data_IF_129885640804
#
_entry.id   IF_129885640804
#
_cell.length_a   1.000
_cell.length_b   1.000
_cell.length_c   1.000
_cell.angle_alpha   90.00
_cell.angle_beta   90.00
_cell.angle_gamma   90.00
#
_symmetry.space_group_name_H-M   'P 1'
#
loop_
_entity.id
_entity.type
_entity.pdbx_description
1 polymer ?
#
# COMPACT_ATOMS: atom_id res chain seq x y z
N UNK A 1 -1.92 -14.88 3.81
CA UNK A 1 -0.76 -14.29 3.99
C UNK A 1 -1.07 -13.43 5.47
N UNK A 2 -0.42 -13.23 6.74
CA UNK A 2 -0.87 -12.43 7.71
C UNK A 2 -0.39 -10.76 7.19
N UNK A 3 -1.92 -9.87 7.51
CA UNK A 3 -1.53 -9.07 7.49
C UNK A 3 -0.73 -7.90 7.90
N UNK A 4 0.46 -7.70 7.14
CA UNK A 4 1.20 -7.06 8.28
C UNK A 4 0.81 -5.31 7.50
N UNK A 5 0.60 -4.76 8.13
CA UNK A 5 0.00 -3.37 8.04
C UNK A 5 1.81 -2.92 8.13
N UNK A 6 2.11 -2.24 6.87
CA UNK A 6 3.54 -2.08 6.47
C UNK A 6 3.20 -0.28 6.97
N UNK A 7 2.38 0.46 6.66
CA UNK A 7 2.22 1.59 7.03
C UNK A 7 1.85 2.09 8.82
N UNK A 8 1.33 1.12 9.51
CA UNK A 8 1.62 0.84 11.15
C UNK A 8 3.27 0.80 11.05
N UNK A 9 3.38 0.17 10.54
CA UNK A 9 5.47 0.04 11.04
C UNK A 9 6.21 0.86 10.21
N UNK A 10 5.92 1.26 9.77
CA UNK A 10 6.57 2.78 8.97
C UNK A 10 6.19 3.35 9.88
N UNK A 11 5.13 4.17 9.99
CA UNK A 11 4.39 5.10 11.14
C UNK A 11 5.45 5.30 12.33
N UNK A 12 5.64 3.71 13.29
CA UNK A 12 6.06 3.47 13.99
C UNK A 12 7.89 3.88 14.45
N UNK A 13 8.54 4.48 12.91
CA UNK A 13 9.78 4.43 13.03
C UNK A 13 10.22 5.76 12.33
N UNK A 14 11.64 6.08 12.79
CA UNK A 14 12.38 7.52 12.26
C UNK A 14 13.88 7.18 11.80
N UNK A 15 13.72 7.71 9.82
CA UNK A 15 14.63 6.92 8.93
C UNK A 15 15.53 8.14 8.59
N UNK A 16 16.79 7.39 8.79
CA UNK A 16 17.55 8.35 8.22
C UNK A 16 18.67 7.91 7.35
N UNK A 17 19.44 8.94 6.62
CA UNK A 17 20.26 8.69 5.41
C UNK A 17 21.38 7.18 6.62
N UNK A 18 22.23 6.46 5.72
CA UNK A 18 22.90 5.42 6.18
C UNK A 18 21.70 4.38 6.98
N UNK A 19 20.92 4.31 7.03
CA UNK A 19 20.09 3.22 7.80
C UNK A 19 19.78 1.81 6.88
N UNK A 20 19.34 0.70 7.10
CA UNK A 20 19.46 -0.50 6.28
C UNK A 20 18.39 -0.80 6.73
N UNK A 21 17.95 -1.46 5.36
CA UNK A 21 16.26 -1.87 5.64
C UNK A 21 16.44 -3.51 4.95
N UNK A 22 15.99 -4.37 6.15
CA UNK A 22 15.98 -5.96 5.75
C UNK A 22 14.97 -6.29 5.84
N UNK A 23 14.54 -7.03 4.02
CA UNK A 23 13.68 -7.07 3.99
C UNK A 23 13.46 -9.19 4.26
N UNK A 24 12.50 -9.72 5.10
CA UNK A 24 12.17 -10.82 5.43
C UNK A 24 11.20 -11.62 4.64
N UNK A 25 11.28 -12.27 3.41
CA UNK A 25 10.92 -13.30 2.86
C UNK A 25 10.84 -14.05 2.39
N UNK A 26 10.08 -14.83 1.78
CA UNK A 26 10.15 -16.65 0.92
C UNK A 26 10.13 -16.18 -0.52
N UNK A 27 11.66 -16.80 -0.93
CA UNK A 27 11.74 -15.95 -2.09
C UNK A 27 11.28 -16.66 -3.15
N UNK A 28 10.57 -17.90 -2.80
CA UNK A 28 9.35 -18.48 -3.68
C UNK A 28 8.92 -17.72 -4.49
N UNK A 29 7.62 -16.69 -3.54
CA UNK A 29 6.61 -16.67 -3.74
C UNK A 29 6.78 -14.78 -3.53
N UNK A 30 7.90 -14.19 -3.00
CA UNK A 30 8.29 -12.73 -2.83
C UNK A 30 9.25 -12.15 -3.72
N UNK A 31 9.61 -10.85 -3.59
CA UNK A 31 10.52 -10.04 -4.35
C UNK A 31 10.58 -9.05 -3.47
N UNK A 32 11.71 -8.18 -3.78
CA UNK A 32 11.42 -6.29 -3.46
C UNK A 32 11.75 -5.95 -4.73
N UNK A 33 11.00 -4.75 -4.91
CA UNK A 33 11.73 -3.98 -6.20
C UNK A 33 11.32 -2.40 -5.26
N UNK A 34 12.85 -1.66 -5.28
CA UNK A 34 12.60 -0.34 -5.30
C UNK A 34 12.24 0.78 -6.52
N UNK A 35 11.21 1.17 -6.61
CA UNK A 35 10.30 1.76 -7.77
C UNK A 35 10.33 3.61 -7.41
N UNK A 36 11.45 4.05 -6.50
CA UNK A 36 11.63 5.08 -6.87
C UNK A 36 12.77 5.73 -7.45
N UNK A 37 12.88 6.24 -8.06
CA UNK A 37 13.89 7.01 -9.20
C UNK A 37 14.48 8.09 -8.16
N UNK A 38 15.75 7.73 -7.08
CA UNK A 38 16.52 8.99 -6.65
C UNK A 38 17.60 8.50 -6.88
N UNK A 39 18.48 9.98 -6.97
CA UNK A 39 19.99 9.80 -6.36
C UNK A 39 20.31 10.50 -5.46
N UNK A 40 19.82 10.63 -4.22
CA UNK A 40 19.96 11.04 -3.26
C UNK A 40 19.53 10.11 -2.13
N UNK A 41 19.85 10.27 -0.56
CA UNK A 41 20.09 9.91 0.67
C UNK A 41 18.54 10.34 1.33
N UNK A 42 18.12 11.07 0.83
CA UNK A 42 16.87 11.63 2.05
C UNK A 42 15.51 11.65 0.56
N UNK A 43 14.68 11.56 1.45
CA UNK A 43 13.60 11.62 0.70
C UNK A 43 12.24 10.56 0.73
N UNK A 44 11.36 10.41 -0.24
CA UNK A 44 10.52 9.20 -0.28
C UNK A 44 10.92 7.49 -0.90
N UNK A 45 10.91 6.77 -0.03
CA UNK A 45 11.92 5.40 -0.70
C UNK A 45 10.30 4.28 -0.81
N UNK A 46 10.31 4.05 -2.13
CA UNK A 46 9.08 3.00 -2.83
C UNK A 46 9.98 1.70 -2.85
N UNK A 47 9.11 0.68 -1.88
CA UNK A 47 9.53 -0.58 -2.00
C UNK A 47 8.10 -1.63 -2.05
N UNK A 48 7.93 -2.45 -2.99
CA UNK A 48 6.87 -3.58 -3.59
C UNK A 48 7.71 -4.61 -3.76
N UNK A 49 6.57 -5.71 -3.41
CA UNK A 49 6.46 -6.81 -4.01
C UNK A 49 6.37 -6.82 -5.85
N UNK A 50 6.71 -7.43 -6.44
CA UNK A 50 6.48 -7.32 -8.16
C UNK A 50 5.63 -8.53 -8.19
N UNK A 51 5.25 -9.62 -7.51
CA UNK A 51 4.64 -11.14 -7.91
C UNK A 51 3.44 -10.85 -8.33
N UNK A 52 2.65 -11.31 -9.00
CA UNK A 52 1.50 -11.03 -9.70
C UNK A 52 0.47 -11.28 -8.27
N UNK A 53 -0.43 -9.73 -8.38
CA UNK A 53 -1.27 -9.30 -7.47
C UNK A 53 -0.77 -9.29 -5.99
N UNK A 54 0.74 -9.59 -5.52
CA UNK A 54 0.90 -8.98 -4.25
C UNK A 54 0.98 -7.52 -3.66
N UNK A 55 1.36 -6.64 -4.75
CA UNK A 55 1.27 -5.27 -4.64
C UNK A 55 -0.36 -4.77 -4.32
N UNK A 56 -0.74 -5.16 -5.00
CA UNK A 56 -2.17 -5.04 -5.30
C UNK A 56 -2.71 -5.37 -4.04
N UNK A 57 -2.49 -6.24 -3.37
CA UNK A 57 -3.11 -6.98 -2.10
C UNK A 57 -2.54 -5.86 -0.92
N UNK A 58 -1.31 -5.07 -1.10
CA UNK A 58 -0.74 -4.21 -0.11
C UNK A 58 0.50 -4.51 -0.20
N UNK A 59 1.75 -5.08 -0.60
CA UNK A 59 2.71 -5.32 -0.63
C UNK A 59 3.50 -4.02 -0.79
N UNK A 60 3.33 -3.07 -0.41
CA UNK A 60 3.71 -1.86 -0.63
C UNK A 60 4.29 -1.28 0.32
N UNK A 61 5.61 -0.81 0.22
CA UNK A 61 6.56 0.15 1.67
C UNK A 61 6.50 1.73 1.25
N UNK A 62 6.04 2.72 1.72
CA UNK A 62 6.94 4.02 1.55
C UNK A 62 7.69 4.27 2.73
N UNK A 63 8.97 4.55 2.79
CA UNK A 63 9.98 5.19 3.47
C UNK A 63 10.24 6.72 3.29
N UNK A 64 10.12 7.66 4.77
CA UNK A 64 10.30 9.24 4.73
C UNK A 64 11.94 9.05 5.16
N UNK A 65 12.68 9.08 4.34
CA UNK A 65 14.26 9.03 5.32
C UNK A 65 14.17 11.01 4.77
N UNK A 66 14.41 11.01 6.59
CA UNK A 66 15.01 12.62 7.32
C UNK A 66 16.06 12.43 7.31
N UNK A 67 16.74 14.16 7.13
CA UNK A 67 18.16 14.32 8.00
C UNK A 67 17.94 13.81 9.14
N UNK A 68 18.75 13.76 9.80
CA UNK A 68 18.83 13.39 11.37
C UNK A 68 19.06 15.25 11.89
N UNK A 69 17.85 15.87 12.23
CA UNK A 69 18.78 16.88 13.00
C UNK A 69 18.23 16.62 14.21
N UNK A 70 19.59 16.89 14.94
CA UNK A 70 20.52 16.82 16.16
C UNK A 70 19.03 16.88 17.38
N UNK A 71 18.69 15.71 17.73
CA UNK A 71 18.11 15.43 19.08
C UNK A 71 17.13 16.52 20.10
N UNK A 72 16.15 17.10 19.00
CA UNK A 72 14.80 17.76 19.41
C UNK A 72 13.69 16.92 18.62
N UNK A 73 13.15 15.59 19.25
CA UNK A 73 12.29 15.06 19.47
C UNK A 73 11.15 16.29 18.91
N UNK A 74 10.57 16.10 17.46
CA UNK A 74 9.07 17.01 17.64
C UNK A 74 8.23 15.92 18.59
N UNK A 75 7.69 16.20 19.19
CA UNK A 75 6.69 15.70 20.27
C UNK A 75 5.74 15.36 18.97
N UNK A 76 4.67 14.71 19.60
CA UNK A 76 3.73 14.43 18.46
C UNK A 76 2.50 14.95 17.76
N UNK A 77 2.63 15.92 17.53
CA UNK A 77 1.38 16.87 17.17
C UNK A 77 -0.09 16.32 16.91
N UNK A 78 -0.91 16.95 17.89
CA UNK A 78 -1.81 16.12 18.47
C UNK A 78 -2.85 15.83 17.17
N UNK A 79 -3.54 14.65 16.64
CA UNK A 79 -4.19 13.83 15.81
C UNK A 79 -5.58 14.84 15.99
N UNK A 80 -5.75 15.29 14.55
CA UNK A 80 -6.69 15.96 13.75
C UNK A 80 -7.33 15.10 12.85
N UNK A 81 -8.44 14.19 13.98
CA UNK A 81 -9.24 13.06 13.04
C UNK A 81 -10.59 13.74 12.30
N UNK A 82 -10.60 13.89 11.10
CA UNK A 82 -11.82 13.92 10.35
C UNK A 82 -12.38 12.36 10.96
N UNK A 83 -13.41 12.34 11.53
CA UNK A 83 -13.95 11.33 11.92
C UNK A 83 -15.47 11.99 10.61
N UNK A 84 -15.11 10.95 9.48
CA UNK A 84 -16.69 10.38 9.09
C UNK A 84 -16.12 9.64 7.84
N UNK A 85 -16.31 8.34 7.59
CA UNK A 85 -17.24 7.66 6.35
C UNK A 85 -16.66 7.50 5.26
N UNK A 86 -16.26 5.92 4.96
CA UNK A 86 -16.13 5.47 3.87
C UNK A 86 -17.27 5.11 3.48
N UNK A 87 -17.49 5.87 1.77
CA UNK A 87 -17.87 5.06 0.67
C UNK A 87 -17.83 5.70 -0.68
N UNK A 88 -16.85 5.68 -1.10
CA UNK A 88 -16.83 5.69 -2.76
C UNK A 88 -17.91 4.44 -3.31
N UNK A 89 -19.18 4.71 -3.30
CA UNK A 89 -20.44 4.11 -4.20
C UNK A 89 -19.84 4.06 -5.38
N UNK A 90 -19.79 2.56 -5.97
CA UNK A 90 -19.78 2.69 -7.31
C UNK A 90 -21.63 2.42 -7.47
N UNK A 91 -21.66 3.66 -8.23
CA UNK A 91 -23.72 3.50 -8.82
C UNK A 91 -23.19 3.29 -10.00
N UNK A 92 -24.15 2.30 -10.22
CA UNK A 92 -24.24 1.89 -11.14
C UNK A 92 -24.67 3.01 -12.71
N UNK A 93 -24.06 2.90 -13.63
CA UNK A 93 -24.83 3.63 -14.62
C UNK A 93 -25.75 2.39 -15.18
N UNK A 94 -26.73 2.56 -14.66
CA UNK A 94 -27.82 1.51 -15.06
C UNK A 94 -28.83 3.08 -16.26
N UNK A 95 -27.88 3.52 -17.19
CA UNK A 95 -29.03 3.88 -18.72
C UNK A 95 -29.50 2.02 -18.89
N UNK A 96 -30.96 2.20 -18.63
CA UNK A 96 -31.93 1.11 -18.85
C UNK A 96 -32.48 0.74 -20.11
N UNK A 97 -31.41 -0.27 -20.84
CA UNK A 97 -32.73 -0.95 -22.00
C UNK A 97 -32.09 -2.33 -22.10
N UNK A 98 -33.24 -3.46 -21.67
CA UNK A 98 -34.67 -3.54 -21.39
C UNK A 98 -35.01 -5.26 -21.23
N UNK A 99 -35.33 -5.72 -20.60
CA UNK A 99 -36.63 -6.70 -20.60
C UNK A 99 -35.53 -8.25 -20.35
N UNK A 100 -35.62 -9.09 -19.82
CA UNK A 100 -36.34 -10.50 -19.80
C UNK A 100 -34.79 -11.03 -18.87
N UNK A 101 -35.31 -11.19 -17.77
CA UNK A 101 -35.93 -12.25 -16.82
C UNK A 101 -35.73 -13.60 -17.75
N UNK A 102 -34.95 -14.02 -17.64
CA UNK A 102 -34.99 -15.70 -17.49
C UNK A 102 -33.45 -15.97 -16.67
N UNK A 103 -33.75 -16.58 -15.80
CA UNK A 103 -33.13 -17.73 -14.85
C UNK A 103 -32.83 -18.94 -15.97
N UNK A 104 -31.58 -19.60 -15.30
CA UNK A 104 -31.41 -21.07 -14.84
C UNK A 104 -30.87 -21.38 -16.69
N UNK A 105 -29.68 -21.97 -16.60
CA UNK A 105 -29.42 -23.55 -17.03
C UNK A 105 -29.10 -23.47 -18.29
N UNK A 106 -27.83 -23.59 -18.72
CA UNK A 106 -27.27 -25.01 -19.25
C UNK A 106 -26.21 -24.59 -20.28
N UNK A 107 -25.04 -25.03 -19.47
CA UNK A 107 -24.11 -25.39 -20.12
C UNK A 107 -22.94 -24.12 -20.93
N UNK A 108 -21.86 -24.38 -20.14
CA UNK A 108 -20.29 -24.14 -21.32
C UNK A 108 -20.03 -22.84 -21.43
N UNK A 109 -18.97 -21.91 -21.27
CA UNK A 109 -18.60 -21.17 -21.76
C UNK A 109 -16.57 -21.81 -21.65
N UNK A 110 -15.88 -22.08 -22.67
CA UNK A 110 -14.39 -22.61 -22.32
C UNK A 110 -13.30 -21.37 -22.23
#
# INVERSE_FOLDING_TARGET
>A
MGQVDYQDWVASKNFHGGDTLVFNYNNQFHNVKQVTHQGFELGHFYFICGYPGHCQAGQKIDILVTPATSNLSPAPLSRISPSSASTLSFSNLSWASSVLLAICLLGFCY
#
